data_IF_853157201760
#
_entry.id   IF_853157201760
#
_cell.length_a   1.000
_cell.length_b   1.000
_cell.length_c   1.000
_cell.angle_alpha   90.00
_cell.angle_beta   90.00
_cell.angle_gamma   90.00
#
_symmetry.space_group_name_H-M   'P 1'
#
loop_
_entity.id
_entity.type
_entity.pdbx_description
1 polymer ?
#
# COMPACT_ATOMS: atom_id res chain seq x y z
N UNK A 1 7.50 9.14 26.80
CA UNK A 1 7.65 7.83 27.85
C UNK A 1 6.15 6.92 27.52
N UNK A 2 6.42 5.73 26.12
CA UNK A 2 5.09 4.91 26.54
C UNK A 2 5.09 4.63 27.60
N UNK A 3 3.90 5.01 28.38
CA UNK A 3 3.94 4.16 29.67
C UNK A 3 3.03 2.49 29.15
N UNK A 4 3.62 1.50 29.91
CA UNK A 4 3.44 0.29 29.30
C UNK A 4 1.76 -0.12 29.70
N UNK A 5 1.33 -0.03 28.68
CA UNK A 5 -0.17 0.15 28.44
C UNK A 5 -0.47 -1.83 28.31
N UNK A 6 -1.07 -2.19 28.98
CA UNK A 6 -1.83 -3.41 29.08
C UNK A 6 -3.04 -3.48 27.55
N UNK A 7 -3.15 -4.16 27.00
CA UNK A 7 -4.30 -4.51 25.84
C UNK A 7 -5.08 -5.66 26.08
N UNK A 8 -6.21 -5.30 26.02
CA UNK A 8 -7.05 -6.62 26.48
C UNK A 8 -7.15 -7.04 24.45
N UNK A 9 -7.13 -6.67 23.81
CA UNK A 9 -7.12 -7.16 22.37
C UNK A 9 -5.98 -5.90 21.49
N UNK A 10 -5.08 -7.32 20.59
CA UNK A 10 -4.19 -6.51 19.48
C UNK A 10 -4.76 -6.65 18.36
N UNK A 11 -5.68 -6.43 17.14
CA UNK A 11 -5.68 -6.24 16.58
C UNK A 11 -4.66 -5.91 15.28
N UNK A 12 -3.81 -7.28 14.29
CA UNK A 12 -2.70 -6.27 13.65
C UNK A 12 -3.64 -7.15 11.72
N UNK A 13 -3.58 -5.66 11.06
CA UNK A 13 -4.20 -5.65 9.87
C UNK A 13 -2.87 -5.52 8.77
N UNK A 14 -2.65 -6.09 7.97
CA UNK A 14 -1.78 -6.46 6.33
C UNK A 14 -0.23 -6.54 7.35
N UNK A 15 0.00 -7.33 8.10
CA UNK A 15 1.41 -7.70 8.48
C UNK A 15 2.14 -8.91 8.72
N UNK A 16 2.77 -9.22 7.69
CA UNK A 16 3.26 -10.65 7.22
C UNK A 16 4.39 -11.06 8.11
N UNK A 17 5.03 -10.21 9.06
CA UNK A 17 5.66 -11.17 10.17
C UNK A 17 5.94 -9.65 11.52
N UNK A 18 6.64 -10.44 12.92
CA UNK A 18 6.71 -9.43 13.82
C UNK A 18 7.43 -8.41 13.68
N UNK A 19 8.56 -8.47 12.76
CA UNK A 19 9.53 -7.45 12.42
C UNK A 19 8.93 -6.32 11.59
N UNK A 20 8.11 -6.49 10.99
CA UNK A 20 7.11 -5.39 10.40
C UNK A 20 6.75 -4.40 11.14
N UNK A 21 6.48 -4.65 12.84
CA UNK A 21 5.30 -4.46 13.38
C UNK A 21 5.61 -2.81 13.55
N UNK A 22 6.98 -2.51 13.59
CA UNK A 22 7.84 -1.66 14.71
C UNK A 22 7.59 -1.41 15.77
N UNK A 23 7.48 0.34 16.29
CA UNK A 23 7.17 0.49 17.30
C UNK A 23 6.30 -0.33 18.59
N UNK A 24 5.14 -0.93 17.62
CA UNK A 24 4.08 -1.47 18.22
C UNK A 24 4.12 -2.89 18.73
N UNK A 25 5.80 -3.51 18.82
CA UNK A 25 5.59 -4.82 18.91
C UNK A 25 5.68 -4.98 20.16
N UNK A 26 6.27 -4.13 21.04
CA UNK A 26 6.05 -4.37 22.27
C UNK A 26 4.32 -4.69 22.52
N UNK A 27 3.27 -4.02 22.49
CA UNK A 27 2.13 -4.74 22.44
C UNK A 27 1.48 -5.63 22.18
N UNK A 28 2.73 -6.42 20.94
CA UNK A 28 2.44 -7.89 20.71
C UNK A 28 2.87 -8.83 21.68
N UNK A 29 3.39 -8.47 22.67
CA UNK A 29 4.09 -8.97 24.04
C UNK A 29 3.61 -8.75 25.04
N UNK A 30 2.54 -7.88 24.93
CA UNK A 30 1.77 -7.33 26.52
C UNK A 30 0.41 -7.85 26.23
N UNK A 31 -0.13 -7.88 25.30
CA UNK A 31 -1.57 -7.78 24.98
C UNK A 31 -1.92 -9.37 25.50
N UNK A 32 -3.59 -8.93 25.84
CA UNK A 32 -4.16 -10.39 26.70
C UNK A 32 -4.39 -11.81 25.41
N UNK A 33 -4.43 -10.93 24.01
CA UNK A 33 -4.90 -11.64 23.11
C UNK A 33 -4.62 -10.56 21.55
N UNK A 34 -4.26 -11.64 20.37
CA UNK A 34 -3.65 -11.45 19.61
C UNK A 34 -4.42 -11.72 18.34
N UNK A 35 -5.20 -10.88 17.15
CA UNK A 35 -5.53 -11.58 16.33
C UNK A 35 -4.85 -10.50 14.92
N UNK A 36 -4.64 -11.07 13.72
CA UNK A 36 -3.88 -11.43 12.61
C UNK A 36 -4.46 -11.53 11.37
N UNK A 37 -4.90 -10.64 10.80
CA UNK A 37 -5.52 -10.72 9.22
C UNK A 37 -4.83 -10.33 8.31
N UNK A 38 -4.39 -11.25 7.25
CA UNK A 38 -3.36 -10.93 6.55
C UNK A 38 -3.65 -11.52 5.46
N UNK A 39 -2.93 -11.39 3.97
CA UNK A 39 -3.06 -11.88 2.62
C UNK A 39 -1.86 -12.24 2.51
N UNK A 40 -0.60 -12.25 3.09
CA UNK A 40 0.80 -12.46 2.76
C UNK A 40 0.96 -13.41 2.21
N UNK A 41 1.90 -14.22 1.33
CA UNK A 41 1.85 -15.63 1.19
C UNK A 41 2.92 -16.37 2.56
N UNK A 42 3.97 -15.68 2.70
CA UNK A 42 4.88 -15.23 3.57
C UNK A 42 4.86 -15.40 5.01
N UNK A 43 3.28 -15.08 5.63
CA UNK A 43 2.58 -15.03 6.86
C UNK A 43 2.44 -16.36 7.46
N UNK A 44 3.01 -16.97 8.14
CA UNK A 44 3.11 -18.39 8.71
C UNK A 44 1.99 -18.47 9.86
N UNK A 45 1.62 -17.31 10.44
CA UNK A 45 0.60 -17.11 11.33
C UNK A 45 1.71 -16.60 12.63
N UNK A 46 1.43 -15.78 13.98
CA UNK A 46 2.49 -15.55 14.76
C UNK A 46 1.35 -14.98 15.51
N UNK A 47 0.23 -14.54 15.36
CA UNK A 47 -1.05 -13.83 16.38
C UNK A 47 -1.97 -15.38 17.52
N UNK A 48 -1.96 -15.36 18.20
CA UNK A 48 -2.97 -16.30 18.68
C UNK A 48 -3.82 -16.89 17.93
N UNK A 49 -4.98 -15.78 17.39
CA UNK A 49 -5.71 -15.90 16.11
C UNK A 49 -5.13 -15.54 15.07
N UNK A 50 -4.79 -16.31 13.63
CA UNK A 50 -4.65 -15.94 12.07
C UNK A 50 -5.54 -16.36 11.30
N UNK A 51 -6.39 -14.82 10.43
CA UNK A 51 -6.65 -15.38 9.31
C UNK A 51 -6.01 -14.87 8.12
N UNK A 52 -5.32 -15.66 7.50
CA UNK A 52 -4.42 -15.64 6.57
C UNK A 52 -4.98 -15.93 4.89
N UNK A 53 -5.33 -15.87 4.21
CA UNK A 53 -6.00 -15.54 2.84
C UNK A 53 -5.37 -15.08 1.84
N UNK A 54 -4.39 -16.00 1.14
CA UNK A 54 -3.26 -15.33 -0.06
C UNK A 54 -4.14 -15.41 -1.30
N UNK A 55 -5.50 -15.38 -1.26
CA UNK A 55 -5.90 -15.60 -2.64
C UNK A 55 -7.03 -14.27 -3.00
N UNK A 56 -6.70 -13.15 -1.37
CA UNK A 56 -7.53 -12.05 -1.52
C UNK A 56 -6.32 -10.74 -2.27
N UNK A 57 -6.86 -10.17 -2.72
CA UNK A 57 -5.95 -9.19 -2.96
C UNK A 57 -5.72 -7.61 -1.96
N UNK A 58 -6.16 -7.80 -1.05
CA UNK A 58 -5.88 -7.20 0.13
C UNK A 58 -6.08 -7.65 1.52
N UNK A 59 -5.50 -7.33 2.32
CA UNK A 59 -6.17 -7.52 3.54
C UNK A 59 -7.57 -6.80 3.89
N UNK A 60 -7.71 -5.40 3.22
CA UNK A 60 -8.94 -4.35 2.88
C UNK A 60 -10.31 -5.36 2.59
N UNK A 61 -9.79 -6.20 1.53
CA UNK A 61 -10.70 -6.95 1.07
C UNK A 61 -11.17 -7.92 1.47
N UNK A 62 -10.32 -9.18 2.92
CA UNK A 62 -10.48 -9.83 3.79
C UNK A 62 -11.34 -9.33 4.71
N UNK A 63 -11.10 -8.05 5.35
CA UNK A 63 -11.82 -7.65 6.19
C UNK A 63 -13.27 -6.97 6.18
N UNK A 64 -13.45 -6.71 4.57
CA UNK A 64 -15.06 -6.75 3.69
C UNK A 64 -15.62 -7.80 4.00
N UNK A 65 -15.21 -8.93 3.81
CA UNK A 65 -16.12 -10.06 4.52
C UNK A 65 -16.62 -10.81 5.80
N UNK A 66 -15.55 -9.62 7.25
CA UNK A 66 -15.78 -10.20 7.90
C UNK A 66 -16.46 -9.47 8.57
N UNK A 67 -16.98 -8.49 8.05
CA UNK A 67 -18.01 -6.94 8.54
C UNK A 67 -19.38 -7.55 8.11
N UNK A 68 -20.66 -7.18 8.92
CA UNK A 68 -21.88 -6.79 8.63
C UNK A 68 -21.82 -5.89 7.59
N UNK A 69 -22.61 -6.26 6.81
CA UNK A 69 -22.92 -4.82 5.59
C UNK A 69 -23.10 -3.82 5.76
N UNK A 70 -24.27 -4.04 6.63
CA UNK A 70 -25.36 -3.13 7.44
C UNK A 70 -24.45 -1.81 8.53
N UNK A 71 -23.37 -2.77 8.53
CA UNK A 71 -22.38 -2.03 10.05
C UNK A 71 -21.32 -1.41 8.45
N UNK A 72 -21.13 -1.00 7.70
CA UNK A 72 -20.23 -0.54 6.96
C UNK A 72 -20.85 0.87 6.28
N UNK A 73 -20.32 1.78 6.99
CA UNK A 73 -20.46 3.55 7.18
C UNK A 73 -20.18 3.96 5.91
N UNK A 74 -20.15 5.13 5.85
CA UNK A 74 -19.34 5.62 4.48
C UNK A 74 -18.32 5.58 4.53
N UNK A 75 -17.48 5.91 5.83
CA UNK A 75 -16.55 6.31 6.18
C UNK A 75 -15.51 4.48 6.38
N UNK A 76 -15.85 4.00 6.99
CA UNK A 76 -15.59 2.60 6.63
C UNK A 76 -15.19 2.06 5.38
N UNK A 77 -16.29 2.17 4.21
CA UNK A 77 -16.48 2.10 2.92
C UNK A 77 -15.34 2.75 1.97
N UNK A 78 -14.64 4.22 2.60
CA UNK A 78 -13.70 4.86 2.07
C UNK A 78 -12.53 4.20 2.66
N UNK A 79 -11.85 3.81 3.47
CA UNK A 79 -11.16 3.22 4.69
C UNK A 79 -10.87 1.71 3.57
N UNK A 80 -11.64 0.81 3.91
CA UNK A 80 -11.76 -0.59 2.69
C UNK A 80 -11.25 -0.18 1.80
N UNK A 81 -11.93 0.53 0.40
CA UNK A 81 -11.65 0.96 -0.52
C UNK A 81 -10.02 1.93 -1.13
N UNK A 82 -9.87 2.67 -0.16
CA UNK A 82 -8.65 3.30 0.18
C UNK A 82 -7.59 1.65 0.63
N UNK A 83 -7.07 0.70 1.01
CA UNK A 83 -6.58 -0.22 1.46
C UNK A 83 -6.63 -1.01 0.07
N UNK A 84 -7.74 -1.67 -0.62
CA UNK A 84 -7.76 -2.78 -1.57
C UNK A 84 -7.34 -1.70 -2.94
N UNK A 85 -7.12 -0.18 -3.46
CA UNK A 85 -7.14 0.38 -4.42
C UNK A 85 -5.27 0.19 -4.22
N UNK A 86 -4.98 0.08 -3.21
CA UNK A 86 -3.35 0.41 -2.94
C UNK A 86 -2.88 -0.37 -2.59
N UNK A 87 -3.46 -1.80 -2.44
CA UNK A 87 -2.64 -3.36 -2.55
C UNK A 87 -2.85 -3.97 -4.50
N UNK A 88 -3.95 -3.42 -4.98
CA UNK A 88 -4.05 -3.42 -6.66
C UNK A 88 -3.71 -2.37 -7.28
N UNK A 89 -3.07 -1.63 -6.83
CA UNK A 89 -1.95 -0.26 -7.95
C UNK A 89 -3.59 -0.10 -8.68
N UNK A 90 -4.54 0.32 -8.07
CA UNK A 90 -5.60 1.06 -8.49
C UNK A 90 -6.09 0.16 -9.46
N UNK A 91 -6.51 -1.29 -8.79
CA UNK A 91 -7.31 -2.39 -9.83
C UNK A 91 -6.33 -2.57 -10.91
N UNK A 92 -4.73 -2.64 -11.12
CA UNK A 92 -3.94 -2.83 -11.89
C UNK A 92 -3.33 -3.63 -11.95
N UNK A 93 -3.02 -4.62 -10.76
CA UNK A 93 -2.06 -5.62 -10.49
C UNK A 93 -2.83 -7.08 -10.64
N UNK A 94 -2.54 -8.22 -10.87
CA UNK A 94 -2.77 -9.48 -11.11
C UNK A 94 -3.67 -10.02 -9.85
N UNK A 95 -3.33 -9.91 -8.73
CA UNK A 95 -4.34 -10.21 -7.72
C UNK A 95 -5.93 -9.44 -7.78
N UNK A 96 -5.96 -8.17 -8.25
CA UNK A 96 -7.24 -8.21 -8.66
C UNK A 96 -8.13 -8.92 -9.39
N UNK A 97 -9.34 -9.28 -8.47
CA UNK A 97 -9.93 -10.62 -9.17
C UNK A 97 -11.25 -9.51 -9.65
N UNK A 98 -12.77 -11.00 -9.98
CA UNK A 98 -13.92 -10.23 -10.03
C UNK A 98 -14.49 -10.45 -9.01
N UNK A 99 -14.28 -11.29 -7.84
CA UNK A 99 -14.45 -10.93 -6.72
C UNK A 99 -14.28 -9.16 -5.77
N UNK A 100 -12.93 -8.81 -6.05
CA UNK A 100 -12.40 -7.52 -5.93
C UNK A 100 -13.58 -6.46 -5.87
N UNK A 101 -13.70 -6.60 -7.95
CA UNK A 101 -14.75 -6.10 -8.29
C UNK A 101 -15.89 -5.57 -7.58
N UNK A 102 -16.32 -6.97 -7.33
CA UNK A 102 -18.10 -6.89 -6.62
C UNK A 102 -17.64 -6.15 -5.18
N UNK A 103 -16.89 -6.38 -4.33
CA UNK A 103 -16.52 -5.69 -3.34
C UNK A 103 -16.99 -4.36 -3.32
N UNK A 104 -15.82 -3.48 -4.81
CA UNK A 104 -15.53 -2.18 -4.48
C UNK A 104 -17.00 -1.76 -5.22
N UNK A 105 -18.00 -2.37 -5.89
CA UNK A 105 -19.32 -1.97 -5.99
C UNK A 105 -19.93 -1.77 -5.14
N UNK A 106 -20.21 -2.55 -4.20
CA UNK A 106 -20.64 -2.70 -3.05
C UNK A 106 -20.10 -1.12 -1.98
N UNK A 107 -18.81 -1.22 -1.67
CA UNK A 107 -18.22 0.18 -1.20
C UNK A 107 -18.84 1.07 -1.88
N UNK A 108 -18.79 1.57 -3.36
CA UNK A 108 -18.97 2.37 -4.01
C UNK A 108 -20.76 2.88 -4.09
N UNK A 109 -21.64 1.77 -3.64
CA UNK A 109 -23.13 1.77 -3.30
C UNK A 109 -23.31 2.66 -1.97
N UNK A 110 -22.34 2.71 -0.83
CA UNK A 110 -21.99 3.30 0.24
C UNK A 110 -22.06 4.94 -0.03
N UNK A 111 -21.90 5.52 -1.51
CA UNK A 111 -21.54 6.51 -1.53
C UNK A 111 -20.51 7.04 -1.04
N UNK A 112 -19.21 6.65 -1.35
CA UNK A 112 -17.91 7.05 -1.23
C UNK A 112 -17.30 8.07 -2.73
N UNK A 113 -16.37 8.97 -2.16
CA UNK A 113 -15.89 9.98 -3.34
C UNK A 113 -14.64 9.06 -4.38
N UNK A 114 -14.94 8.08 -4.71
CA UNK A 114 -14.22 7.09 -5.03
C UNK A 114 -12.70 7.98 -5.75
N UNK A 115 -13.20 8.39 -6.45
CA UNK A 115 -12.18 9.61 -7.53
C UNK A 115 -11.50 10.59 -7.02
N UNK A 116 -12.25 11.00 -5.86
CA UNK A 116 -11.15 11.84 -4.81
C UNK A 116 -10.32 10.97 -4.21
N UNK A 117 -10.81 9.38 -3.70
CA UNK A 117 -10.07 9.46 -2.88
C UNK A 117 -8.32 8.34 -3.93
N UNK A 118 -8.81 8.33 -4.77
CA UNK A 118 -7.73 7.84 -6.14
C UNK A 118 -6.89 9.32 -6.05
N UNK A 119 -7.35 10.06 -6.59
CA UNK A 119 -6.46 11.48 -6.95
C UNK A 119 -5.84 11.33 -6.15
N UNK A 120 -6.33 12.03 -4.85
CA UNK A 120 -5.23 11.85 -3.14
C UNK A 120 -4.37 10.87 -3.10
N UNK A 121 -4.62 9.73 -3.36
CA UNK A 121 -4.18 8.73 -3.00
C UNK A 121 -2.77 8.17 -3.59
N UNK A 122 -2.83 8.29 -4.99
CA UNK A 122 -2.16 7.95 -5.86
C UNK A 122 -1.75 8.81 -6.82
N UNK A 123 -2.66 10.01 -7.54
CA UNK A 123 -2.24 10.76 -8.52
C UNK A 123 -1.56 12.34 -8.43
N UNK A 124 -2.08 13.00 -6.91
CA UNK A 124 -1.81 13.85 -6.50
C UNK A 124 -0.38 14.16 -5.78
N UNK A 125 -0.06 14.77 -6.76
CA UNK A 125 1.48 15.54 -6.44
C UNK A 125 2.16 16.63 -6.31
N UNK A 126 2.82 17.22 -5.25
CA UNK A 126 2.93 18.87 -5.87
C UNK A 126 4.08 19.18 -6.83
N UNK A 127 4.00 20.22 -6.51
CA UNK A 127 4.75 20.86 -8.03
C UNK A 127 6.33 20.38 -7.46
N UNK A 128 6.57 20.83 -6.27
CA UNK A 128 8.01 20.27 -6.41
C UNK A 128 8.33 18.44 -6.28
N UNK A 129 7.58 17.82 -5.99
CA UNK A 129 7.66 16.30 -6.20
C UNK A 129 7.75 16.33 -7.41
N UNK A 130 6.66 16.96 -8.41
CA UNK A 130 6.54 16.83 -10.02
C UNK A 130 8.23 17.21 -10.39
N UNK A 131 8.72 18.51 -9.86
CA UNK A 131 10.31 19.09 -9.79
C UNK A 131 10.95 17.99 -9.77
N UNK A 132 11.00 17.15 -8.89
CA UNK A 132 12.21 16.42 -8.49
C UNK A 132 11.67 14.88 -9.31
N UNK A 133 10.97 14.73 -9.44
CA UNK A 133 10.62 13.30 -10.28
C UNK A 133 11.23 13.64 -11.82
N UNK A 134 10.96 14.51 -12.47
CA UNK A 134 11.31 15.35 -13.82
C UNK A 134 12.71 15.40 -14.10
N UNK A 135 13.51 15.81 -12.75
CA UNK A 135 14.74 15.99 -12.61
C UNK A 135 15.17 14.78 -12.71
N UNK A 136 14.77 13.51 -12.06
CA UNK A 136 15.38 12.46 -11.76
C UNK A 136 15.44 11.55 -13.09
N UNK A 137 14.17 11.80 -13.86
CA UNK A 137 13.97 10.76 -15.23
C UNK A 137 14.91 11.50 -15.76
N UNK A 138 15.16 13.17 -16.85
CA UNK A 138 16.05 13.26 -17.42
C UNK A 138 17.37 13.15 -17.19
N UNK A 139 17.69 13.16 -16.05
CA UNK A 139 19.53 12.92 -15.50
C UNK A 139 19.65 10.82 -15.86
N UNK A 140 18.43 10.45 -15.65
CA UNK A 140 18.35 9.01 -16.03
C UNK A 140 19.12 8.51 -17.29
N UNK A 141 19.98 7.59 -16.91
CA UNK A 141 20.79 6.49 -17.86
C UNK A 141 20.76 5.55 -17.83
N UNK A 142 20.53 4.61 -19.55
CA UNK A 142 19.89 3.24 -19.53
C UNK A 142 21.44 2.86 -19.37
N UNK A 143 21.60 1.54 -19.04
CA UNK A 143 22.97 0.71 -19.05
C UNK A 143 22.38 -0.62 -19.34
N UNK A 144 23.12 -1.52 -19.74
CA UNK A 144 23.34 -3.12 -19.67
C UNK A 144 21.81 -2.75 -20.81
N UNK A 145 22.69 -2.94 -22.28
CA UNK A 145 21.54 -2.84 -23.39
C UNK A 145 20.18 -2.16 -23.23
N UNK A 146 19.72 -1.39 -22.55
CA UNK A 146 18.90 -0.34 -22.36
C UNK A 146 18.06 -1.71 -21.18
N UNK A 147 18.66 -2.79 -20.48
CA UNK A 147 17.54 -3.65 -19.29
C UNK A 147 17.88 -3.02 -18.09
N UNK A 148 18.52 -1.66 -17.83
CA UNK A 148 18.39 -1.01 -16.67
C UNK A 148 18.44 0.17 -16.65
N UNK A 149 17.75 0.84 -16.11
CA UNK A 149 17.69 2.32 -15.88
C UNK A 149 18.42 3.11 -14.63
N UNK A 150 19.06 3.50 -14.37
CA UNK A 150 19.44 4.21 -13.12
C UNK A 150 19.27 5.68 -12.73
N UNK A 151 18.68 6.31 -12.51
CA UNK A 151 18.47 7.73 -11.65
C UNK A 151 18.89 7.52 -10.50
N UNK A 152 19.31 9.01 -10.75
CA UNK A 152 20.42 9.65 -8.91
C UNK A 152 19.75 11.15 -9.17
N UNK A 153 19.41 11.21 -7.62
CA UNK A 153 19.14 12.01 -6.86
C UNK A 153 20.56 12.24 -6.22
N UNK A 154 20.82 13.46 -5.68
CA UNK A 154 22.19 13.88 -4.86
C UNK A 154 21.50 14.72 -3.77
N UNK A 155 22.15 14.91 -2.46
CA UNK A 155 21.99 15.42 -1.44
C UNK A 155 21.54 17.23 -2.04
N UNK A 156 22.47 17.67 -2.58
CA UNK A 156 22.04 18.86 -3.28
C UNK A 156 20.95 19.10 -3.99
N UNK A 157 20.45 18.30 -4.66
CA UNK A 157 18.97 18.31 -5.35
C UNK A 157 18.22 18.23 -4.68
N UNK A 158 18.33 17.51 -3.67
CA UNK A 158 17.29 17.29 -2.02
C UNK A 158 17.04 18.76 -1.65
N UNK A 159 18.47 19.35 -1.25
CA UNK A 159 18.38 20.51 -0.75
C UNK A 159 18.09 21.62 -1.45
N UNK A 160 17.91 21.73 -2.84
CA UNK A 160 17.51 22.77 -3.79
C UNK A 160 15.99 22.81 -4.10
N UNK A 161 15.25 21.28 -3.76
CA UNK A 161 13.80 21.77 -3.41
C UNK A 161 13.25 21.86 -2.44
N UNK A 162 14.16 22.06 -1.33
CA UNK A 162 13.74 22.01 0.30
C UNK A 162 12.53 20.07 0.23
N UNK A 163 13.30 18.95 -0.13
CA UNK A 163 12.34 18.12 0.03
C UNK A 163 13.29 16.61 0.70
N UNK A 164 12.94 15.99 1.65
CA UNK A 164 13.12 14.92 2.61
C UNK A 164 13.14 13.58 1.35
N UNK A 165 13.25 12.51 2.51
CA UNK A 165 12.86 11.21 1.71
C UNK A 165 11.52 10.66 1.55
N UNK A 166 10.41 11.31 2.23
CA UNK A 166 8.96 10.99 2.01
C UNK A 166 8.62 11.69 0.67
N UNK A 167 9.20 13.12 0.32
CA UNK A 167 8.54 13.31 -0.82
C UNK A 167 9.05 12.87 -2.41
N UNK A 168 10.18 11.73 -1.97
CA UNK A 168 10.37 10.71 -3.24
C UNK A 168 9.52 9.88 -3.54
N UNK A 169 8.47 9.69 -2.53
CA UNK A 169 7.86 8.51 -2.77
C UNK A 169 6.83 8.50 -4.28
N UNK A 170 6.84 7.31 -4.93
CA UNK A 170 6.24 7.13 -5.90
C UNK A 170 7.31 7.64 -7.44
N UNK A 171 8.34 7.76 -7.25
CA UNK A 171 10.34 8.05 -8.02
C UNK A 171 10.14 6.48 -8.59
N UNK A 172 10.75 5.79 -7.70
CA UNK A 172 11.04 4.21 -8.22
C UNK A 172 9.93 3.69 -9.01
N UNK A 173 8.39 3.99 -8.31
CA UNK A 173 7.06 3.22 -9.41
C UNK A 173 7.15 3.87 -10.72
N UNK A 174 7.37 5.09 -11.05
CA UNK A 174 7.30 5.45 -12.24
C UNK A 174 8.20 5.04 -13.19
N UNK A 175 10.05 4.89 -12.51
CA UNK A 175 11.06 4.22 -13.19
C UNK A 175 10.94 2.68 -13.66
N UNK A 176 9.99 1.95 -13.01
CA UNK A 176 9.81 0.46 -12.73
C UNK A 176 8.19 0.34 -13.85
N UNK A 177 7.63 1.43 -14.16
CA UNK A 177 6.51 1.14 -15.01
C UNK A 177 7.29 1.18 -16.22
N UNK A 178 8.18 2.29 -16.48
CA UNK A 178 8.84 2.74 -17.91
C UNK A 178 9.41 1.22 -18.12
N UNK A 179 10.29 0.94 -17.30
CA UNK A 179 10.76 -0.68 -18.17
C UNK A 179 9.93 -1.70 -18.14
N UNK A 180 9.06 -1.81 -17.76
CA UNK A 180 8.21 -2.56 -17.70
C UNK A 180 7.64 -2.97 -19.31
N UNK A 181 7.39 -1.44 -19.60
CA UNK A 181 6.37 -1.57 -20.98
C UNK A 181 7.84 -1.61 -22.18
N UNK A 182 9.07 -1.34 -21.68
CA UNK A 182 10.22 -2.50 -22.86
C UNK A 182 10.27 -3.58 -22.74
N UNK A 183 9.83 -4.23 -21.71
CA UNK A 183 9.95 -6.09 -21.29
C UNK A 183 8.71 -6.81 -22.10
N UNK A 184 7.98 -6.33 -22.07
CA UNK A 184 6.63 -6.46 -22.65
C UNK A 184 6.92 -6.49 -24.58
N UNK A 185 7.35 -5.63 -24.51
CA UNK A 185 7.64 -5.39 -26.07
C UNK A 185 8.63 -6.25 -26.78
N UNK A 186 9.56 -7.00 -26.03
CA UNK A 186 10.62 -7.96 -26.65
C UNK A 186 10.02 -9.36 -26.12
N UNK A 187 9.04 -9.54 -25.85
CA UNK A 187 8.23 -11.11 -25.77
C UNK A 187 7.42 -11.64 -27.51
#
# INVERSE_FOLDING_TARGET
VYKRQEYDLLILLDVSSPDRIGVAGEALKTAKKTICLDHHISNHGFADENLIEPEMSSASELLFHLLEEEKITKDVAEAIYTGIASDTGVFKYSCTSPETMRVVAKLMEKGIDFSSIIDQSFYEKSYVQNQILGRCLMESIQVLDKKCIIGCLRKRDLDFYGVGPKELDGIVAVSYTHLRAHETAAN
#
